data_IF_242354112519
#
_entry.id   IF_242354112519
#
_cell.length_a   1.000
_cell.length_b   1.000
_cell.length_c   1.000
_cell.angle_alpha   90.00
_cell.angle_beta   90.00
_cell.angle_gamma   90.00
#
_symmetry.space_group_name_H-M   'P 1'
#
loop_
_entity.id
_entity.type
_entity.pdbx_description
1 polymer ?
#
# COMPACT_ATOMS: atom_id res chain seq x y z
N UNK A 1 -24.11 4.15 -12.03
CA UNK A 1 -23.19 3.75 -11.76
C UNK A 1 -22.67 2.87 -11.64
N UNK A 2 -21.23 2.65 -12.72
CA UNK A 2 -21.37 1.14 -12.92
C UNK A 2 -20.38 0.22 -11.23
N UNK A 3 -21.52 -0.73 -11.49
CA UNK A 3 -21.07 -1.64 -10.07
C UNK A 3 -20.23 -2.68 -10.46
N UNK A 4 -18.78 -2.25 -9.90
CA UNK A 4 -17.66 -2.91 -10.41
C UNK A 4 -17.74 -4.28 -9.78
N UNK A 5 -17.51 -5.79 -10.16
CA UNK A 5 -17.41 -6.83 -9.84
C UNK A 5 -16.01 -7.55 -10.22
N UNK A 6 -15.67 -8.49 -9.81
CA UNK A 6 -14.27 -9.10 -9.63
C UNK A 6 -13.94 -9.57 -11.10
N UNK A 7 -15.20 -10.76 -11.86
CA UNK A 7 -15.30 -10.64 -13.25
C UNK A 7 -14.53 -10.08 -13.86
N UNK A 8 -15.42 -8.34 -14.07
CA UNK A 8 -14.94 -7.75 -14.90
C UNK A 8 -13.59 -7.21 -14.45
N UNK A 9 -13.16 -7.20 -13.13
CA UNK A 9 -11.91 -6.30 -12.90
C UNK A 9 -10.55 -7.38 -13.31
N UNK A 10 -10.79 -8.41 -12.80
CA UNK A 10 -10.00 -10.01 -13.26
C UNK A 10 -10.08 -9.48 -15.10
N UNK A 11 -10.89 -9.66 -15.57
CA UNK A 11 -11.25 -9.96 -17.35
C UNK A 11 -10.39 -8.67 -17.90
N UNK A 12 -10.28 -7.68 -17.22
CA UNK A 12 -9.30 -6.20 -17.87
C UNK A 12 -8.08 -6.71 -17.98
N UNK A 13 -8.01 -6.73 -16.22
CA UNK A 13 -6.14 -7.50 -16.42
C UNK A 13 -5.67 -8.36 -17.00
N UNK A 14 -6.10 -9.55 -17.46
CA UNK A 14 -6.21 -10.33 -18.23
C UNK A 14 -5.80 -9.70 -19.67
N UNK A 15 -6.65 -8.81 -20.09
CA UNK A 15 -6.44 -8.29 -21.51
C UNK A 15 -5.44 -7.42 -21.17
N UNK A 16 -5.04 -7.07 -20.00
CA UNK A 16 -3.37 -5.83 -20.20
C UNK A 16 -4.01 -4.55 -20.02
N UNK A 17 -5.76 -4.15 -19.63
CA UNK A 17 -5.77 -3.28 -19.31
C UNK A 17 -5.45 -2.09 -18.26
N UNK A 18 -5.98 -1.31 -18.19
CA UNK A 18 -5.48 -0.68 -17.25
C UNK A 18 -6.95 0.30 -16.55
N UNK A 19 -7.02 -0.41 -14.84
CA UNK A 19 -7.93 0.01 -14.11
C UNK A 19 -7.90 1.73 -13.82
N UNK A 20 -8.81 1.95 -13.48
CA UNK A 20 -8.81 3.37 -12.66
C UNK A 20 -8.85 3.22 -11.58
N UNK A 21 -8.28 4.29 -10.91
CA UNK A 21 -8.02 4.67 -9.31
C UNK A 21 -9.47 4.47 -8.48
N UNK A 22 -10.55 4.38 -8.98
CA UNK A 22 -11.41 4.20 -8.76
C UNK A 22 -11.82 2.55 -8.53
N UNK A 23 -11.59 1.78 -9.35
CA UNK A 23 -11.46 0.21 -9.44
C UNK A 23 -10.68 -0.37 -8.84
N UNK A 24 -9.29 0.76 -8.82
CA UNK A 24 -8.56 -0.24 -7.75
C UNK A 24 -8.67 -0.14 -6.44
N UNK A 25 -9.31 1.23 -5.89
CA UNK A 25 -9.94 1.34 -4.38
C UNK A 25 -11.15 0.34 -4.44
N UNK A 26 -11.91 0.79 -5.43
CA UNK A 26 -12.99 -0.66 -4.87
C UNK A 26 -12.47 -2.24 -4.44
N UNK A 27 -11.66 -2.69 -5.30
CA UNK A 27 -10.68 -3.81 -5.31
C UNK A 27 -10.48 -3.82 -4.05
N UNK A 28 -9.46 -3.01 -3.71
CA UNK A 28 -8.65 -2.74 -2.25
C UNK A 28 -9.82 -3.04 -0.81
N UNK A 29 -10.57 -2.12 -1.04
CA UNK A 29 -12.20 -2.08 0.25
C UNK A 29 -12.78 -3.59 0.05
N UNK A 30 -12.78 -4.23 -0.89
CA UNK A 30 -13.14 -5.60 -0.55
C UNK A 30 -12.19 -6.35 0.29
N UNK A 31 -10.56 -6.15 -0.58
CA UNK A 31 -9.87 -6.74 0.27
C UNK A 31 -10.05 -7.08 1.94
N UNK A 32 -9.56 -5.33 2.37
CA UNK A 32 -9.57 -5.30 3.94
C UNK A 32 -10.75 -4.72 3.95
N UNK A 33 -11.45 -5.32 3.95
CA UNK A 33 -13.08 -5.87 4.33
C UNK A 33 -13.31 -7.25 4.61
N UNK A 34 -12.18 -8.25 4.25
CA UNK A 34 -12.62 -9.86 4.03
C UNK A 34 -13.50 -10.38 2.98
N UNK A 35 -14.08 -9.31 2.53
CA UNK A 35 -15.17 -9.86 1.44
C UNK A 35 -14.05 -10.48 -0.39
N UNK A 36 -12.80 -10.02 0.07
CA UNK A 36 -12.42 -10.93 -1.24
C UNK A 36 -11.91 -12.34 -1.13
N UNK A 37 -12.14 -13.45 -1.82
CA UNK A 37 -11.60 -14.30 -1.57
C UNK A 37 -9.98 -14.72 -1.88
N UNK A 38 -9.21 -15.59 -1.08
CA UNK A 38 -8.08 -16.06 -1.23
C UNK A 38 -7.61 -15.68 -2.94
N UNK A 39 -8.31 -16.57 -3.79
CA UNK A 39 -7.95 -16.29 -5.37
C UNK A 39 -8.54 -15.36 -5.76
N UNK A 40 -9.46 -14.34 -5.34
CA UNK A 40 -9.59 -13.07 -6.22
C UNK A 40 -8.49 -12.13 -5.89
N UNK A 41 -8.07 -12.19 -4.81
CA UNK A 41 -6.52 -11.45 -4.03
C UNK A 41 -5.04 -11.86 -5.00
N UNK A 42 -5.15 -13.23 -5.04
CA UNK A 42 -4.23 -13.69 -5.65
C UNK A 42 -4.08 -13.47 -7.24
N UNK A 43 -5.37 -13.74 -7.92
CA UNK A 43 -5.53 -13.02 -9.24
C UNK A 43 -5.46 -11.34 -9.71
N UNK A 44 -5.69 -10.46 -8.69
CA UNK A 44 -5.36 -8.80 -9.14
C UNK A 44 -4.13 -9.31 -8.26
N UNK A 45 -3.21 -9.23 -7.41
CA UNK A 45 -2.23 -9.08 -7.41
C UNK A 45 -1.00 -9.88 -8.13
N UNK A 46 -1.06 -10.69 -9.18
CA UNK A 46 -0.54 -11.68 -10.61
C UNK A 46 -0.68 -11.07 -11.72
N UNK A 47 -2.12 -10.36 -11.71
CA UNK A 47 -3.13 -9.58 -12.82
C UNK A 47 -2.00 -8.54 -13.11
N UNK A 48 -1.64 -7.71 -12.00
CA UNK A 48 -1.57 -5.97 -11.72
C UNK A 48 0.41 -6.58 -12.21
N UNK A 49 0.56 -7.19 -11.51
CA UNK A 49 2.10 -7.87 -11.53
C UNK A 49 2.83 -7.86 -13.65
N UNK A 50 2.25 -8.57 -13.49
CA UNK A 50 2.16 -9.44 -15.18
C UNK A 50 1.93 -8.36 -16.11
N UNK A 51 0.83 -7.32 -16.03
CA UNK A 51 0.16 -6.19 -17.04
C UNK A 51 1.29 -5.24 -16.78
N UNK A 52 1.60 -5.07 -15.56
CA UNK A 52 2.73 -3.63 -14.93
C UNK A 52 1.93 -2.68 -14.63
N UNK A 53 1.93 -2.54 -13.14
CA UNK A 53 1.05 -1.65 -12.30
C UNK A 53 1.24 -0.46 -13.01
N UNK A 54 0.23 0.66 -13.09
CA UNK A 54 0.24 2.00 -13.54
C UNK A 54 -0.05 3.00 -11.91
N UNK A 55 0.79 4.23 -11.85
CA UNK A 55 0.50 5.03 -11.31
C UNK A 55 -1.28 4.90 -10.35
N UNK A 56 -1.63 5.33 -11.29
CA UNK A 56 -3.12 5.46 -10.99
C UNK A 56 -3.37 4.04 -10.43
N UNK A 57 -3.79 3.10 -10.59
CA UNK A 57 -4.12 1.49 -9.78
C UNK A 57 -3.45 1.88 -8.53
N UNK A 58 -1.83 2.37 -8.71
CA UNK A 58 -1.42 1.83 -7.02
C UNK A 58 -2.15 3.13 -6.59
N UNK A 59 -2.42 4.63 -6.84
CA UNK A 59 -3.15 5.19 -5.70
C UNK A 59 -4.11 4.98 -5.37
N UNK A 60 -5.24 4.13 -6.12
CA UNK A 60 -6.37 4.08 -6.39
C UNK A 60 -6.32 2.76 -4.78
N UNK A 61 -5.42 1.81 -4.81
CA UNK A 61 -5.61 0.79 -3.93
C UNK A 61 -4.64 1.36 -2.45
N UNK A 62 -3.89 2.50 -2.66
CA UNK A 62 -3.15 3.13 -1.48
C UNK A 62 -4.39 3.69 -0.48
N UNK A 63 -4.52 4.18 -1.60
CA UNK A 63 -6.63 5.13 -0.64
C UNK A 63 -7.09 4.64 -0.16
N UNK A 64 -7.48 3.17 -1.04
CA UNK A 64 -8.27 2.08 -0.02
C UNK A 64 -7.80 1.55 1.07
N UNK A 65 -6.01 1.64 1.28
CA UNK A 65 -5.72 1.00 2.29
C UNK A 65 -6.37 1.77 3.34
N UNK A 66 -6.01 3.18 3.31
CA UNK A 66 -5.78 4.35 4.18
C UNK A 66 -7.20 4.43 4.48
N UNK A 67 -7.72 4.60 3.43
CA UNK A 67 -9.54 4.50 4.16
C UNK A 67 -9.83 3.68 5.26
N UNK A 68 -9.36 2.57 5.14
CA UNK A 68 -9.49 1.06 6.26
C UNK A 68 -8.67 0.89 6.74
N UNK A 69 -7.61 1.96 7.54
CA UNK A 69 -6.72 2.12 8.45
C UNK A 69 -7.20 2.98 9.99
N UNK A 70 -6.90 2.48 10.85
CA UNK A 70 -6.35 2.94 12.46
C UNK A 70 -6.36 3.87 12.21
N UNK A 71 -6.80 5.71 12.38
CA UNK A 71 -6.11 6.65 12.21
C UNK A 71 -5.58 7.15 14.01
N UNK A 72 -4.31 7.93 13.70
CA UNK A 72 -4.09 8.35 14.73
C UNK A 72 -3.38 9.83 14.79
N UNK A 73 -3.63 10.80 16.06
CA UNK A 73 -3.57 12.30 15.65
C UNK A 73 -1.90 12.21 16.39
N UNK A 74 -0.80 12.95 15.52
CA UNK A 74 0.57 13.39 16.15
C UNK A 74 0.65 14.52 15.73
N UNK A 75 0.60 15.24 16.88
CA UNK A 75 0.89 16.60 17.06
C UNK A 75 2.78 17.13 16.67
N UNK A 76 2.65 17.98 16.01
CA UNK A 76 3.54 18.58 15.69
C UNK A 76 4.08 17.69 14.11
N UNK A 77 5.01 18.50 13.18
CA UNK A 77 5.88 18.15 12.18
C UNK A 77 6.19 16.70 11.96
N UNK A 78 6.08 15.50 11.07
CA UNK A 78 6.45 13.95 11.65
C UNK A 78 7.00 13.44 10.28
N UNK A 79 8.03 12.54 10.44
CA UNK A 79 8.49 12.26 9.26
C UNK A 79 8.40 10.54 9.33
N UNK A 80 8.14 9.88 8.46
CA UNK A 80 7.91 8.50 7.92
C UNK A 80 9.23 7.68 7.04
N UNK A 81 10.02 6.78 7.75
CA UNK A 81 11.10 6.26 7.11
C UNK A 81 10.90 4.70 6.59
N UNK A 82 10.53 4.68 5.72
CA UNK A 82 9.84 2.92 5.12
C UNK A 82 10.51 2.84 4.21
N UNK A 83 10.50 1.49 3.40
CA UNK A 83 10.89 1.23 2.29
C UNK A 83 10.22 -0.10 1.91
N UNK A 84 9.61 -0.71 0.67
CA UNK A 84 9.01 -1.78 0.58
C UNK A 84 9.48 -3.04 0.59
N UNK A 85 10.61 -3.08 0.86
CA UNK A 85 11.58 -4.60 1.10
C UNK A 85 11.40 -5.48 -0.04
N UNK A 86 12.05 -6.68 -0.57
CA UNK A 86 12.48 -7.28 -1.82
C UNK A 86 13.43 -7.59 -2.56
N UNK A 87 14.38 -6.72 -2.12
CA UNK A 87 16.02 -7.07 -2.19
C UNK A 87 16.77 -8.28 -1.77
N UNK A 88 16.43 -8.96 -2.84
CA UNK A 88 17.11 -10.16 -2.36
C UNK A 88 18.70 -10.09 -1.60
N UNK A 89 18.76 -8.89 -1.34
CA UNK A 89 20.36 -8.25 -1.25
C UNK A 89 20.50 -8.63 0.31
N UNK A 90 19.94 -9.10 1.11
CA UNK A 90 20.01 -9.49 2.87
C UNK A 90 20.53 -8.74 3.59
N UNK A 91 20.29 -6.85 2.89
CA UNK A 91 20.01 -5.79 3.52
C UNK A 91 19.61 -5.69 5.13
N UNK A 92 20.28 -5.89 6.43
CA UNK A 92 19.80 -5.77 7.79
C UNK A 92 19.04 -4.44 7.76
N UNK A 93 18.16 -4.28 8.83
CA UNK A 93 17.13 -3.20 9.00
C UNK A 93 17.68 -1.49 8.63
N UNK A 94 18.05 -1.72 7.54
CA UNK A 94 18.67 -0.07 7.45
C UNK A 94 17.63 1.33 7.78
N UNK A 95 16.42 0.72 7.48
CA UNK A 95 15.14 1.41 7.98
C UNK A 95 15.21 2.31 9.29
N UNK A 96 15.27 0.95 10.35
CA UNK A 96 14.86 0.52 11.23
C UNK A 96 15.98 1.66 12.09
N UNK A 97 16.84 1.21 11.75
CA UNK A 97 18.87 1.85 12.55
C UNK A 97 18.82 3.49 12.07
N UNK A 98 18.31 3.67 10.42
CA UNK A 98 17.95 5.15 10.08
C UNK A 98 16.70 5.78 10.88
N UNK A 99 15.71 5.47 11.86
CA UNK A 99 14.77 5.55 12.33
C UNK A 99 15.62 6.13 13.53
N UNK A 100 16.24 5.21 14.14
CA UNK A 100 16.73 5.33 15.33
C UNK A 100 17.56 6.60 15.12
N UNK A 101 18.78 6.59 14.69
CA UNK A 101 19.96 7.46 14.35
C UNK A 101 18.60 9.11 14.23
N UNK A 102 17.88 8.61 13.60
CA UNK A 102 17.14 10.54 12.99
C UNK A 102 16.74 10.90 14.29
N UNK A 103 15.83 9.32 15.57
CA UNK A 103 15.53 10.30 16.37
C UNK A 103 16.35 10.51 17.49
N UNK A 104 17.61 9.75 18.06
CA UNK A 104 18.47 10.08 18.58
C UNK A 104 19.28 11.68 18.20
N UNK A 105 19.64 11.97 17.21
CA UNK A 105 20.22 12.69 16.54
C UNK A 105 19.35 14.21 16.82
N UNK A 106 18.34 14.29 16.76
CA UNK A 106 17.42 15.09 17.27
C UNK A 106 16.99 15.31 18.76
N UNK A 107 17.58 15.56 19.48
CA UNK A 107 17.66 16.21 20.76
C UNK A 107 16.29 16.63 21.10
N UNK A 108 15.12 16.52 22.11
CA UNK A 108 14.00 17.24 22.67
C UNK A 108 13.22 17.94 22.01
N UNK A 109 13.10 17.74 20.52
CA UNK A 109 12.03 18.46 20.06
C UNK A 109 10.95 17.84 18.95
N UNK A 110 9.48 17.58 19.25
CA UNK A 110 8.54 17.81 19.28
C UNK A 110 7.92 17.08 17.39
N UNK A 111 8.52 16.16 17.07
CA UNK A 111 8.41 15.18 16.11
C UNK A 111 7.89 13.81 16.99
N UNK A 112 6.58 13.39 16.08
CA UNK A 112 6.18 11.89 16.89
C UNK A 112 6.11 11.19 15.34
N UNK A 113 7.40 10.12 15.81
CA UNK A 113 8.07 9.24 14.78
C UNK A 113 7.03 7.83 14.90
N UNK A 114 6.56 7.41 13.59
CA UNK A 114 6.13 6.06 12.97
C UNK A 114 7.50 5.60 12.30
N UNK A 115 7.66 4.39 12.96
CA UNK A 115 8.20 3.09 12.29
C UNK A 115 7.20 1.79 12.09
N UNK A 116 7.20 1.68 10.58
CA UNK A 116 7.20 0.09 10.37
C UNK A 116 8.67 -0.80 9.97
N UNK A 117 8.42 -1.24 11.05
CA UNK A 117 9.49 -1.80 11.70
C UNK A 117 9.74 -2.91 10.12
N UNK A 118 10.59 -3.37 9.04
CA UNK A 118 11.18 -4.47 8.64
C UNK A 118 12.27 -5.06 9.39
#
# INVERSE_FOLDING_TARGET
MTTETWPDLLNRLVAGENLSAAQTRWAMNQVMSGEATPSQIAALAVGLRAKGETAEEVVGMADGMLANARTFDVPGPAVDIVGTGGERSGSVNISTMRAIVTAAGRGAGGLSFFTILQ
#
